data_IF_067159060405
#
_entry.id   IF_067159060405
#
_cell.length_a   1.000
_cell.length_b   1.000
_cell.length_c   1.000
_cell.angle_alpha   90.00
_cell.angle_beta   90.00
_cell.angle_gamma   90.00
#
_symmetry.space_group_name_H-M   'P 1'
#
loop_
_entity.id
_entity.type
_entity.pdbx_description
1 polymer ?
#
# COMPACT_ATOMS: atom_id res chain seq x y z
N UNK A 1 -33.26 -61.08 -11.72
CA UNK A 1 -34.52 -60.73 -12.40
C UNK A 1 -34.35 -60.21 -13.50
N UNK A 2 -35.21 -60.33 -14.87
CA UNK A 2 -34.71 -60.19 -16.02
C UNK A 2 -34.32 -58.77 -16.60
N UNK A 3 -33.39 -58.29 -17.58
CA UNK A 3 -33.50 -57.29 -18.06
C UNK A 3 -35.04 -57.59 -19.17
N UNK A 4 -35.58 -56.50 -20.31
CA UNK A 4 -35.06 -55.72 -20.95
C UNK A 4 -35.77 -54.07 -21.65
N UNK A 5 -35.47 -53.47 -22.21
CA UNK A 5 -35.19 -53.44 -23.91
C UNK A 5 -35.71 -51.95 -24.81
N UNK A 6 -34.85 -51.74 -25.98
CA UNK A 6 -34.85 -51.29 -27.00
C UNK A 6 -35.69 -49.80 -27.10
N UNK A 7 -35.02 -49.03 -28.27
CA UNK A 7 -34.74 -49.67 -29.29
C UNK A 7 -34.67 -47.74 -30.03
N UNK A 8 -34.20 -47.93 -31.62
CA UNK A 8 -33.39 -46.93 -32.15
C UNK A 8 -34.23 -46.26 -33.40
N UNK A 9 -33.89 -45.09 -33.98
CA UNK A 9 -33.46 -44.14 -34.94
C UNK A 9 -33.18 -43.02 -35.47
N UNK A 10 -31.82 -43.34 -36.39
CA UNK A 10 -31.82 -42.21 -36.89
C UNK A 10 -32.54 -42.22 -38.47
N UNK A 11 -33.25 -41.41 -39.63
CA UNK A 11 -32.07 -40.98 -40.36
C UNK A 11 -31.90 -39.37 -41.21
N UNK A 12 -31.08 -39.08 -42.11
CA UNK A 12 -30.96 -37.90 -42.81
C UNK A 12 -31.48 -36.91 -43.36
N UNK A 13 -31.48 -35.83 -43.99
CA UNK A 13 -31.73 -34.71 -44.59
C UNK A 13 -31.59 -33.17 -44.90
N UNK A 14 -31.43 -32.21 -45.29
CA UNK A 14 -31.38 -32.41 -47.07
C UNK A 14 -30.77 -31.01 -47.23
N UNK A 15 -29.16 -30.64 -47.90
CA UNK A 15 -29.02 -29.36 -48.52
C UNK A 15 -30.22 -28.22 -49.08
N UNK A 16 -29.65 -26.87 -48.81
CA UNK A 16 -29.83 -26.43 -50.04
C UNK A 16 -29.23 -24.93 -50.24
N UNK A 17 -28.32 -24.35 -51.27
CA UNK A 17 -27.59 -23.06 -52.02
C UNK A 17 -28.56 -22.04 -52.11
N UNK A 18 -27.83 -20.86 -52.32
CA UNK A 18 -28.62 -19.70 -53.22
C UNK A 18 -28.32 -18.25 -52.49
N UNK A 19 -27.40 -17.26 -52.65
CA UNK A 19 -26.72 -17.28 -54.14
C UNK A 19 -27.79 -15.46 -54.53
N UNK A 20 -26.89 -14.86 -54.43
CA UNK A 20 -27.14 -13.06 -55.52
C UNK A 20 -27.50 -11.91 -54.08
N UNK A 21 -27.00 -10.94 -54.28
CA UNK A 21 -26.30 -9.75 -55.12
C UNK A 21 -26.57 -8.75 -54.95
N UNK A 22 -25.65 -8.11 -55.07
CA UNK A 22 -25.52 -6.97 -55.42
C UNK A 22 -26.36 -5.41 -55.40
N UNK A 23 -25.99 -4.12 -55.02
CA UNK A 23 -25.70 -2.91 -55.29
C UNK A 23 -25.31 -2.18 -54.88
N UNK A 24 -24.71 -1.22 -55.22
CA UNK A 24 -24.04 -0.02 -54.70
C UNK A 24 -24.52 1.09 -54.88
N UNK A 25 -24.52 2.30 -53.90
CA UNK A 25 -25.34 3.72 -54.04
C UNK A 25 -24.47 4.47 -53.09
N UNK A 26 -23.07 5.64 -53.82
CA UNK A 26 -22.48 6.47 -53.18
C UNK A 26 -23.34 7.71 -52.81
N UNK A 27 -23.27 8.44 -52.00
CA UNK A 27 -23.30 9.47 -51.81
C UNK A 27 -21.99 10.47 -51.40
N UNK A 28 -21.42 11.19 -52.48
CA UNK A 28 -20.21 11.96 -51.80
C UNK A 28 -20.71 13.24 -50.90
N UNK A 29 -20.13 13.65 -49.84
CA UNK A 29 -19.72 15.07 -49.33
C UNK A 29 -18.81 15.55 -48.55
N UNK A 30 -17.95 16.01 -49.13
CA UNK A 30 -16.87 16.59 -48.81
C UNK A 30 -16.99 17.82 -47.42
N UNK A 31 -16.60 17.42 -46.54
CA UNK A 31 -16.08 18.50 -44.98
C UNK A 31 -14.61 18.28 -45.21
N UNK A 32 -13.52 19.49 -45.22
CA UNK A 32 -12.17 19.48 -44.96
C UNK A 32 -12.61 19.14 -43.50
N UNK A 33 -12.20 18.49 -42.81
CA UNK A 33 -11.72 18.33 -41.34
C UNK A 33 -10.72 18.82 -41.10
N UNK A 34 -10.04 20.19 -40.48
CA UNK A 34 -8.90 20.06 -40.12
C UNK A 34 -8.17 19.26 -39.33
N UNK A 35 -7.18 19.01 -39.43
CA UNK A 35 -6.20 17.90 -39.28
C UNK A 35 -5.61 17.88 -37.89
N UNK A 36 -5.91 19.41 -36.98
CA UNK A 36 -5.22 19.76 -35.92
C UNK A 36 -5.85 19.24 -34.25
N UNK A 37 -6.89 18.37 -34.43
CA UNK A 37 -7.56 18.27 -33.49
C UNK A 37 -7.95 17.07 -33.07
N UNK A 38 -7.55 16.01 -33.44
CA UNK A 38 -7.17 14.50 -33.27
C UNK A 38 -6.47 13.63 -32.45
N UNK A 39 -5.30 14.44 -32.24
CA UNK A 39 -4.62 14.42 -31.00
C UNK A 39 -4.98 14.48 -29.19
N UNK A 40 -5.79 15.61 -29.34
CA UNK A 40 -6.44 15.92 -27.74
C UNK A 40 -7.19 14.96 -27.63
N UNK A 41 -8.54 14.39 -28.75
CA UNK A 41 -9.71 14.12 -27.89
C UNK A 41 -9.27 12.60 -28.03
N UNK A 42 -8.65 11.76 -28.60
CA UNK A 42 -7.86 10.57 -27.94
C UNK A 42 -6.98 10.40 -26.87
N UNK A 43 -6.35 11.91 -26.27
CA UNK A 43 -6.00 11.77 -24.51
C UNK A 43 -6.85 11.84 -23.93
N UNK A 44 -8.21 12.43 -24.43
CA UNK A 44 -8.87 13.11 -23.24
C UNK A 44 -9.62 11.42 -23.08
N UNK A 45 -10.35 10.84 -24.49
CA UNK A 45 -10.61 9.79 -24.02
C UNK A 45 -10.12 8.82 -23.55
N UNK A 46 -8.58 8.29 -23.60
CA UNK A 46 -7.87 7.61 -22.93
C UNK A 46 -7.47 7.83 -21.42
N UNK A 47 -7.68 8.85 -21.38
CA UNK A 47 -7.83 9.25 -19.54
C UNK A 47 -8.77 8.74 -18.84
N UNK A 48 -9.94 8.85 -19.77
CA UNK A 48 -11.35 8.55 -19.24
C UNK A 48 -11.72 7.00 -19.10
N UNK A 49 -11.02 6.34 -20.05
CA UNK A 49 -10.98 4.81 -19.86
C UNK A 49 -9.99 4.29 -19.23
N UNK A 50 -9.10 4.62 -18.99
CA UNK A 50 -8.10 4.28 -17.95
C UNK A 50 -8.65 4.14 -16.53
N UNK A 51 -8.39 2.67 -15.81
CA UNK A 51 -9.08 2.28 -14.65
C UNK A 51 -8.31 3.42 -13.28
N UNK A 52 -9.01 3.80 -12.54
CA UNK A 52 -8.52 4.77 -11.10
C UNK A 52 -7.70 3.75 -10.60
N UNK A 53 -6.64 4.43 -9.91
CA UNK A 53 -5.45 3.75 -9.17
C UNK A 53 -4.75 4.61 -8.07
N UNK A 54 -4.75 4.03 -7.30
CA UNK A 54 -4.21 4.83 -5.69
C UNK A 54 -2.76 4.11 -6.02
N UNK A 55 -1.87 5.59 -5.67
CA UNK A 55 -0.34 5.20 -6.02
C UNK A 55 0.06 5.44 -4.57
N UNK A 56 1.06 4.94 -3.86
CA UNK A 56 1.81 5.65 -2.79
C UNK A 56 2.85 6.36 -3.87
N UNK A 57 3.32 7.55 -3.30
CA UNK A 57 4.14 8.53 -3.75
C UNK A 57 4.96 8.87 -3.33
N UNK A 58 4.99 8.86 -1.95
CA UNK A 58 6.26 8.77 -1.04
C UNK A 58 6.01 6.89 -0.21
N UNK A 59 7.11 6.69 0.13
CA UNK A 59 6.74 5.22 0.66
C UNK A 59 7.13 6.13 2.44
N UNK A 60 6.64 5.26 3.38
CA UNK A 60 7.23 5.88 4.67
C UNK A 60 8.49 5.67 4.78
N UNK A 61 9.37 6.11 5.67
CA UNK A 61 10.72 6.09 6.17
C UNK A 61 10.63 4.65 6.97
N UNK A 62 11.29 3.54 6.78
CA UNK A 62 10.98 2.27 7.31
C UNK A 62 11.87 2.10 8.79
N UNK A 63 12.67 3.05 8.66
CA UNK A 63 13.51 2.92 10.07
C UNK A 63 13.80 4.23 10.58
N UNK A 64 13.77 4.15 12.01
CA UNK A 64 13.70 6.04 12.71
C UNK A 64 12.82 6.28 13.42
N UNK A 65 11.77 5.98 12.90
CA UNK A 65 10.35 6.25 13.68
C UNK A 65 10.16 5.53 15.27
N UNK A 66 10.04 5.52 16.29
CA UNK A 66 9.94 4.84 17.70
C UNK A 66 7.78 4.63 17.82
N UNK A 67 7.54 3.91 18.14
CA UNK A 67 6.43 3.33 18.35
C UNK A 67 5.95 3.75 19.87
N UNK A 68 4.86 4.26 19.71
CA UNK A 68 4.76 5.28 21.55
C UNK A 68 3.70 4.25 22.10
N UNK A 69 3.60 4.13 23.53
CA UNK A 69 2.11 3.73 24.29
C UNK A 69 1.34 4.95 24.81
N UNK A 70 0.52 4.56 24.61
CA UNK A 70 -0.74 5.50 25.25
C UNK A 70 -0.24 6.07 26.57
N UNK A 71 0.40 5.51 27.44
CA UNK A 71 0.36 6.02 28.81
C UNK A 71 1.55 6.95 28.75
N UNK A 72 2.59 7.00 27.22
CA UNK A 72 3.39 7.75 27.36
C UNK A 72 3.31 9.58 27.42
N UNK A 73 2.02 9.83 27.56
CA UNK A 73 1.35 11.32 27.59
C UNK A 73 1.76 12.30 26.55
N UNK A 74 2.50 11.96 25.19
CA UNK A 74 3.37 12.87 24.44
C UNK A 74 2.59 12.17 22.94
N UNK A 75 2.33 13.18 21.89
CA UNK A 75 1.98 12.79 20.62
C UNK A 75 2.88 11.17 19.95
N UNK A 76 2.05 10.51 19.09
CA UNK A 76 3.21 9.19 18.94
C UNK A 76 3.85 9.69 17.64
N UNK A 77 4.38 11.03 17.57
CA UNK A 77 5.44 11.03 16.63
C UNK A 77 4.59 11.42 15.54
N UNK A 78 5.76 11.30 14.32
CA UNK A 78 5.35 11.70 12.66
C UNK A 78 6.17 10.37 11.91
N UNK A 79 5.37 9.21 11.10
CA UNK A 79 6.40 8.70 10.12
C UNK A 79 6.49 9.69 8.70
N UNK A 80 7.67 9.38 8.79
CA UNK A 80 8.67 10.29 7.69
C UNK A 80 8.58 9.59 6.67
N UNK A 81 8.52 10.28 5.72
CA UNK A 81 8.58 9.95 4.01
C UNK A 81 10.01 9.54 3.91
N UNK A 82 10.54 8.61 3.37
CA UNK A 82 11.39 7.72 2.82
C UNK A 82 12.54 8.23 2.40
N UNK A 83 12.53 9.57 1.51
CA UNK A 83 13.16 10.60 0.83
C UNK A 83 13.47 11.53 1.91
N UNK A 84 12.50 11.34 2.90
CA UNK A 84 12.95 12.39 4.35
C UNK A 84 14.36 12.32 4.82
N UNK A 85 14.81 13.85 4.34
CA UNK A 85 16.41 14.06 5.28
C UNK A 85 16.47 15.07 6.50
N UNK A 86 17.64 15.15 6.88
CA UNK A 86 17.79 15.86 8.06
C UNK A 86 17.46 17.74 8.11
N UNK A 87 17.64 17.96 6.73
CA UNK A 87 17.28 19.25 6.17
C UNK A 87 15.67 19.51 5.62
N UNK A 88 15.75 18.57 4.87
CA UNK A 88 14.31 18.53 3.86
C UNK A 88 13.86 17.05 4.77
N UNK A 89 12.49 17.87 5.82
CA UNK A 89 11.43 16.55 5.97
C UNK A 89 10.38 16.15 5.05
N UNK A 90 10.26 15.16 4.30
CA UNK A 90 8.91 14.68 3.77
C UNK A 90 7.74 13.79 4.71
N UNK A 91 6.66 13.44 4.40
CA UNK A 91 5.35 12.66 4.63
C UNK A 91 5.19 11.88 3.89
N UNK A 92 4.98 11.00 4.53
CA UNK A 92 4.05 9.36 3.60
C UNK A 92 3.15 10.03 2.39
N UNK A 93 2.99 9.51 1.44
CA UNK A 93 2.33 10.60 0.38
C UNK A 93 1.54 9.56 -0.15
N UNK A 94 0.21 9.81 -0.32
CA UNK A 94 -0.45 8.87 -1.86
C UNK A 94 -1.01 10.04 -2.90
N UNK A 95 -1.69 9.16 -4.02
CA UNK A 95 -1.78 9.82 -5.02
C UNK A 95 -2.99 8.68 -6.03
N UNK A 96 -3.97 9.57 -6.13
CA UNK A 96 -4.96 9.46 -7.07
C UNK A 96 -4.70 9.27 -8.20
N UNK A 97 -4.77 8.41 -9.12
CA UNK A 97 -4.03 8.49 -10.60
C UNK A 97 -5.28 8.18 -11.75
N UNK A 98 -5.87 9.20 -12.30
CA UNK A 98 -6.40 9.14 -13.70
C UNK A 98 -7.89 8.69 -12.67
N UNK A 99 -9.46 9.16 -13.38
CA UNK A 99 -10.78 9.25 -13.26
C UNK A 99 -11.27 10.60 -13.51
N UNK A 100 -13.25 10.43 -13.74
CA UNK A 100 -13.88 11.20 -13.55
C UNK A 100 -14.67 11.13 -11.87
N UNK A 101 -13.96 10.88 -10.84
CA UNK A 101 -14.69 10.87 -9.53
C UNK A 101 -14.86 11.78 -8.97
N UNK A 102 -15.59 12.82 -8.08
CA UNK A 102 -16.33 13.87 -7.86
C UNK A 102 -15.50 14.11 -6.15
N UNK A 103 -15.19 12.57 -5.39
CA UNK A 103 -14.81 12.94 -4.83
C UNK A 103 -14.07 10.82 -3.85
N UNK A 104 -13.10 10.83 -3.52
CA UNK A 104 -12.27 9.90 -2.88
C UNK A 104 -11.75 9.68 -1.50
N UNK A 105 -12.66 8.86 -1.00
CA UNK A 105 -12.31 8.51 0.34
C UNK A 105 -10.95 7.04 1.04
N UNK A 106 -9.97 8.20 1.37
CA UNK A 106 -9.18 6.60 1.61
C UNK A 106 -8.64 6.37 3.02
N UNK A 107 -9.32 4.97 3.65
CA UNK A 107 -8.96 4.97 5.07
C UNK A 107 -7.54 4.17 4.96
N UNK A 108 -6.57 4.36 5.55
CA UNK A 108 -5.72 3.89 6.22
C UNK A 108 -5.60 3.04 7.49
N UNK A 109 -5.03 2.00 7.55
CA UNK A 109 -4.75 0.91 8.35
C UNK A 109 -3.45 0.29 8.68
N UNK A 110 -3.31 -0.35 9.90
CA UNK A 110 -2.15 -1.03 10.14
C UNK A 110 -2.32 -2.56 9.88
N UNK A 111 -1.12 -3.24 9.06
CA UNK A 111 -1.50 -4.88 8.67
C UNK A 111 -0.18 -5.65 9.38
N UNK A 112 0.06 -6.46 9.31
CA UNK A 112 1.31 -7.02 9.27
C UNK A 112 2.20 -7.45 8.38
N UNK A 113 3.23 -6.55 8.37
CA UNK A 113 4.17 -6.61 7.74
C UNK A 113 4.63 -8.07 6.89
N UNK A 114 4.20 -9.40 6.89
CA UNK A 114 4.80 -10.45 5.95
C UNK A 114 3.16 -11.10 5.97
N UNK A 115 3.24 -11.94 4.63
CA UNK A 115 1.80 -12.15 4.35
C UNK A 115 1.46 -13.96 4.89
N UNK A 116 -0.08 -13.86 5.32
CA UNK A 116 -1.13 -12.93 4.72
C UNK A 116 -0.86 -11.70 5.35
N UNK A 117 -1.32 -10.59 4.88
CA UNK A 117 -1.72 -9.14 5.52
C UNK A 117 -2.74 -9.17 6.64
N UNK A 118 -2.47 -9.36 7.81
CA UNK A 118 -3.48 -9.34 8.63
C UNK A 118 -3.54 -8.18 9.43
N UNK A 119 -4.75 -7.56 9.71
CA UNK A 119 -5.22 -6.36 11.07
C UNK A 119 -4.38 -6.58 11.93
N UNK A 120 -3.42 -5.56 12.24
CA UNK A 120 -1.97 -5.63 13.14
C UNK A 120 -2.73 -4.67 14.25
N UNK A 121 -2.85 -5.11 15.71
CA UNK A 121 -3.01 -4.56 16.68
C UNK A 121 -2.71 -3.45 17.11
N UNK A 122 -1.42 -2.47 16.71
CA UNK A 122 -1.00 -1.06 16.77
C UNK A 122 -2.39 0.20 16.05
N UNK A 123 -2.47 1.02 16.89
CA UNK A 123 -3.36 1.84 16.34
C UNK A 123 -2.85 3.34 15.10
N UNK A 124 -3.12 3.22 14.31
CA UNK A 124 -2.71 5.00 13.88
C UNK A 124 -3.56 5.81 14.69
N UNK A 125 -2.69 6.96 14.88
CA UNK A 125 -3.14 8.39 15.69
C UNK A 125 -2.62 9.11 14.84
N UNK A 126 -3.30 10.40 14.80
CA UNK A 126 -2.84 11.51 14.40
C UNK A 126 -3.99 12.58 13.68
N UNK A 127 -3.62 14.02 13.01
CA UNK A 127 -4.63 14.92 13.03
C UNK A 127 -5.73 14.53 12.46
N UNK A 128 -5.66 13.34 11.60
CA UNK A 128 -6.62 12.66 10.64
C UNK A 128 -7.73 11.74 11.06
N UNK A 129 -6.84 10.87 12.39
CA UNK A 129 -7.59 9.93 12.66
C UNK A 129 -8.53 10.20 13.55
N UNK A 130 -9.59 9.61 13.39
CA UNK A 130 -10.77 10.09 14.06
C UNK A 130 -10.50 9.50 16.10
N UNK A 131 -10.72 10.12 16.78
CA UNK A 131 -10.56 9.68 18.08
C UNK A 131 -10.99 8.30 18.50
N UNK A 132 -9.85 7.32 19.09
CA UNK A 132 -10.37 6.02 19.31
C UNK A 132 -10.40 4.93 18.15
N UNK A 133 -10.29 5.42 17.24
CA UNK A 133 -10.81 4.53 16.09
C UNK A 133 -9.29 3.69 15.55
N UNK A 134 -7.89 4.00 15.41
CA UNK A 134 -7.05 3.43 15.52
C UNK A 134 -6.67 3.65 13.69
N UNK A 135 -7.14 4.46 12.88
CA UNK A 135 -7.33 4.48 11.73
C UNK A 135 -6.96 5.83 11.13
N UNK A 136 -6.49 6.29 10.07
CA UNK A 136 -6.46 7.39 9.32
C UNK A 136 -7.58 7.37 8.44
N UNK A 137 -8.43 8.54 8.47
CA UNK A 137 -9.10 8.70 7.15
C UNK A 137 -9.00 10.05 6.63
N UNK A 138 -9.41 10.22 5.35
CA UNK A 138 -9.00 11.51 4.51
C UNK A 138 -9.89 11.46 2.92
N UNK A 139 -10.82 12.26 3.03
CA UNK A 139 -11.42 12.70 2.19
C UNK A 139 -11.13 13.87 0.94
N UNK A 140 -10.30 13.42 -0.41
CA UNK A 140 -9.86 14.09 -1.75
C UNK A 140 -10.98 14.27 -2.47
N UNK A 141 -11.25 15.47 -2.95
CA UNK A 141 -11.59 16.05 -4.42
C UNK A 141 -10.67 15.84 -5.51
N UNK A 142 -10.71 14.93 -6.55
CA UNK A 142 -9.85 14.65 -7.40
C UNK A 142 -9.37 15.80 -8.51
N UNK A 143 -10.59 16.51 -8.56
CA UNK A 143 -10.80 17.31 -9.60
C UNK A 143 -9.95 18.99 -9.09
N UNK A 144 -9.58 19.69 -7.53
CA UNK A 144 -9.10 20.03 -7.06
C UNK A 144 -7.59 19.68 -6.68
N UNK A 145 -7.60 18.43 -5.81
CA UNK A 145 -6.49 17.87 -5.43
C UNK A 145 -6.42 16.41 -5.12
N UNK A 146 -5.66 15.72 -5.97
CA UNK A 146 -5.31 14.14 -6.32
C UNK A 146 -4.17 13.88 -5.04
N UNK A 147 -3.48 14.23 -4.39
CA UNK A 147 -2.57 14.20 -3.54
C UNK A 147 -2.61 14.27 -2.43
N UNK A 148 -2.60 13.44 -1.66
CA UNK A 148 -2.19 13.59 -0.10
C UNK A 148 -1.00 13.30 0.55
N UNK A 149 -0.51 14.33 1.72
CA UNK A 149 0.62 14.10 2.33
C UNK A 149 -0.28 13.85 3.86
N UNK A 150 0.38 12.16 4.53
CA UNK A 150 -0.06 12.27 5.67
C UNK A 150 0.51 13.08 7.23
N UNK A 151 0.80 14.24 7.25
CA UNK A 151 1.20 14.71 8.29
C UNK A 151 1.02 14.25 9.71
N UNK A 152 1.81 14.51 10.86
CA UNK A 152 1.47 14.26 12.01
C UNK A 152 0.89 12.83 12.14
N UNK A 153 1.05 11.69 11.54
CA UNK A 153 0.56 10.61 11.64
C UNK A 153 1.90 9.66 12.19
N UNK A 154 1.13 9.09 13.45
CA UNK A 154 2.05 8.36 14.44
C UNK A 154 1.50 6.86 14.79
N UNK A 155 2.32 5.80 15.16
CA UNK A 155 2.16 4.77 15.46
C UNK A 155 1.85 4.49 16.93
N UNK A 156 0.89 4.09 17.89
CA UNK A 156 0.34 3.86 19.00
C UNK A 156 0.29 2.90 18.91
N UNK A 157 1.33 2.21 19.82
CA UNK A 157 1.80 0.90 20.06
C UNK A 157 0.94 0.14 21.48
N UNK A 158 0.39 -1.37 21.46
CA UNK A 158 -0.05 -1.57 22.71
C UNK A 158 0.51 -2.74 22.89
N UNK A 159 0.08 -2.97 24.23
CA UNK A 159 0.80 -4.15 25.27
C UNK A 159 0.62 -5.36 24.67
N UNK A 160 1.15 -6.25 24.90
CA UNK A 160 1.14 -7.92 24.53
C UNK A 160 -0.44 -8.33 25.44
N UNK A 161 -0.89 -7.99 26.42
CA UNK A 161 -1.86 -8.30 27.15
C UNK A 161 -2.95 -7.30 26.74
N UNK A 162 -2.69 -6.50 25.89
CA UNK A 162 -3.85 -5.51 25.12
C UNK A 162 -3.98 -5.77 23.76
N UNK A 163 -3.90 -6.99 23.02
CA UNK A 163 -3.82 -7.72 22.02
C UNK A 163 -5.37 -7.76 21.36
N UNK A 164 -5.42 -8.71 21.98
CA UNK A 164 -7.18 -9.76 21.98
C UNK A 164 -8.12 -8.80 21.72
N UNK A 165 -7.86 -7.16 22.73
CA UNK A 165 -8.98 -6.28 22.98
C UNK A 165 -8.71 -5.08 21.75
N UNK A 166 -7.27 -5.15 21.86
CA UNK A 166 -7.28 -4.32 20.61
C UNK A 166 -7.75 -5.02 19.36
N UNK A 167 -7.10 -6.15 18.87
CA UNK A 167 -7.78 -7.18 17.71
C UNK A 167 -9.32 -7.27 17.64
N UNK A 168 -10.51 -7.02 18.37
CA UNK A 168 -11.64 -7.03 18.50
C UNK A 168 -12.04 -6.27 18.61
N UNK A 169 -11.65 -4.84 18.75
CA UNK A 169 -11.77 -3.69 18.30
C UNK A 169 -12.02 -3.31 16.85
N UNK A 170 -10.71 -4.24 15.71
CA UNK A 170 -10.82 -3.43 14.87
C UNK A 170 -11.72 -4.65 14.02
N UNK A 171 -12.18 -5.94 14.57
CA UNK A 171 -13.19 -6.81 13.75
C UNK A 171 -14.68 -5.77 13.87
N UNK A 172 -14.79 -5.48 15.83
CA UNK A 172 -16.12 -4.76 15.47
C UNK A 172 -16.24 -3.58 14.64
N UNK A 173 -15.35 -3.21 14.39
CA UNK A 173 -15.20 -1.98 13.33
C UNK A 173 -15.13 -2.20 11.75
N UNK A 174 -15.29 -3.72 11.80
CA UNK A 174 -14.77 -4.36 9.87
C UNK A 174 -13.46 -3.47 9.37
N UNK A 175 -12.50 -3.50 10.78
CA UNK A 175 -11.18 -3.62 9.90
C UNK A 175 -10.28 -4.40 9.74
N UNK A 176 -10.49 -5.20 8.46
CA UNK A 176 -9.93 -6.32 7.54
C UNK A 176 -9.40 -5.88 6.33
N UNK A 177 -8.83 -4.67 5.59
CA UNK A 177 -8.73 -4.77 3.94
C UNK A 177 -8.34 -6.28 3.32
N UNK A 178 -7.96 -7.05 3.60
CA UNK A 178 -7.43 -8.86 3.28
C UNK A 178 -8.19 -9.77 3.51
N UNK A 179 -9.79 -9.39 4.40
CA UNK A 179 -10.33 -10.62 4.95
C UNK A 179 -9.90 -11.71 4.90
N UNK A 180 -8.74 -11.98 5.95
CA UNK A 180 -8.18 -12.78 6.46
C UNK A 180 -8.76 -13.33 7.58
N UNK A 181 -9.77 -13.23 7.88
CA UNK A 181 -10.17 -13.66 9.51
C UNK A 181 -9.39 -14.10 10.47
N UNK A 182 -9.69 -15.31 11.28
CA UNK A 182 -8.55 -15.85 12.16
C UNK A 182 -8.00 -16.98 12.30
N UNK A 183 -7.23 -16.55 10.78
CA UNK A 183 -6.13 -17.62 10.35
C UNK A 183 -4.99 -17.87 10.72
N UNK A 184 -4.63 -17.24 11.61
CA UNK A 184 -3.05 -17.54 12.32
C UNK A 184 -3.23 -16.69 13.92
N UNK A 185 -2.63 -17.76 15.00
CA UNK A 185 -2.53 -17.22 16.35
C UNK A 185 -2.31 -15.98 16.50
N UNK A 186 -2.07 -14.68 17.72
CA UNK A 186 -1.86 -13.63 17.97
C UNK A 186 -0.28 -13.94 18.28
N UNK A 187 0.27 -15.11 18.66
CA UNK A 187 1.21 -15.36 19.26
C UNK A 187 2.73 -14.68 18.09
N UNK A 188 2.18 -15.21 17.24
CA UNK A 188 3.11 -14.95 15.80
C UNK A 188 2.94 -13.67 15.11
N UNK A 189 2.62 -12.69 15.50
CA UNK A 189 2.30 -11.20 15.40
C UNK A 189 4.00 -10.30 15.72
N UNK A 190 4.66 -9.74 15.33
CA UNK A 190 5.72 -8.81 14.74
C UNK A 190 5.49 -7.54 15.17
N UNK A 191 5.05 -7.23 16.63
CA UNK A 191 5.12 -6.30 16.86
C UNK A 191 5.97 -4.99 17.05
N UNK A 192 7.06 -5.27 16.24
CA UNK A 192 8.35 -4.17 15.69
C UNK A 192 7.68 -3.87 14.72
N UNK A 193 7.04 -4.26 13.71
CA UNK A 193 7.20 -3.96 12.13
C UNK A 193 5.61 -4.25 11.28
N UNK A 194 5.55 -2.92 11.19
CA UNK A 194 4.04 -2.74 10.70
C UNK A 194 3.69 -2.35 9.31
N UNK A 195 2.91 -2.73 8.35
CA UNK A 195 2.76 -2.25 7.30
C UNK A 195 1.47 -0.69 7.53
N UNK A 196 1.37 0.11 6.38
CA UNK A 196 0.34 1.10 6.11
C UNK A 196 -0.74 0.44 5.33
N UNK A 197 -2.07 0.04 5.18
CA UNK A 197 -2.92 -0.14 4.18
C UNK A 197 -3.76 0.69 3.58
N UNK A 198 -3.58 1.17 2.64
CA UNK A 198 -4.71 2.19 1.94
C UNK A 198 -5.68 1.43 1.40
N UNK A 199 -6.88 1.50 1.86
CA UNK A 199 -8.83 1.04 1.06
C UNK A 199 -8.68 2.42 0.48
N UNK A 200 -9.53 2.41 -1.08
CA UNK A 200 -9.50 4.04 -1.51
C UNK A 200 -11.79 3.56 -1.98
N UNK A 201 -12.30 4.52 -1.73
CA UNK A 201 -13.55 4.46 -1.52
C UNK A 201 -13.75 5.37 -2.69
N UNK A 202 -14.14 4.98 -3.94
CA UNK A 202 -14.49 6.35 -5.02
C UNK A 202 -16.14 6.66 -5.16
N UNK A 203 -16.12 7.46 -5.56
CA UNK A 203 -17.74 8.34 -5.60
C UNK A 203 -17.50 9.36 -6.99
N UNK A 204 -18.14 8.59 -7.95
CA UNK A 204 -18.51 9.01 -9.21
C UNK A 204 -19.40 10.47 -9.34
N UNK A 205 -19.44 11.14 -10.25
CA UNK A 205 -20.38 11.97 -10.63
C UNK A 205 -21.62 11.74 -10.44
N UNK A 206 -22.49 10.46 -11.20
CA UNK A 206 -23.79 9.19 -11.03
C UNK A 206 -23.82 9.76 -9.35
N UNK A 207 -22.91 9.44 -8.54
CA UNK A 207 -23.20 9.14 -7.25
C UNK A 207 -23.02 7.72 -7.10
N UNK A 208 -22.76 7.05 -8.24
CA UNK A 208 -22.04 5.36 -8.17
C UNK A 208 -20.86 5.78 -7.04
N UNK A 209 -20.59 4.34 -6.36
CA UNK A 209 -19.61 3.95 -5.53
C UNK A 209 -18.66 3.00 -5.98
N UNK A 210 -17.50 2.92 -5.64
CA UNK A 210 -16.71 2.12 -6.23
C UNK A 210 -15.54 1.60 -5.54
N UNK A 211 -14.68 0.86 -5.14
CA UNK A 211 -13.41 0.29 -4.74
C UNK A 211 -12.34 -0.24 -4.75
N UNK A 212 -11.29 0.74 -4.49
CA UNK A 212 -9.80 0.03 -5.38
C UNK A 212 -8.97 -1.23 -4.51
N UNK A 213 -8.45 -1.98 -4.86
CA UNK A 213 -7.95 -2.78 -4.43
C UNK A 213 -6.91 -1.84 -3.44
N UNK A 214 -7.02 -2.81 -1.98
CA UNK A 214 -6.15 -2.08 -1.32
C UNK A 214 -4.82 -2.50 -1.39
N UNK A 215 -3.95 -1.33 -1.23
CA UNK A 215 -2.43 -0.54 -1.68
C UNK A 215 -1.65 -1.14 -0.24
N UNK A 216 -0.85 -1.79 -0.25
CA UNK A 216 0.15 -1.98 1.07
C UNK A 216 1.57 -1.08 0.65
N UNK A 217 1.93 -0.02 1.64
CA UNK A 217 3.38 0.58 2.18
C UNK A 217 4.52 -0.72 2.44
N UNK A 218 5.81 0.01 2.03
CA UNK A 218 6.92 -0.41 2.86
C UNK A 218 6.50 -0.78 4.35
N UNK A 219 7.82 -1.49 4.98
CA UNK A 219 7.50 -1.57 6.57
C UNK A 219 8.41 -0.71 7.43
N UNK A 220 7.23 -0.49 7.94
CA UNK A 220 7.75 0.41 9.37
C UNK A 220 8.33 0.01 10.40
N UNK A 221 9.24 0.32 11.03
CA UNK A 221 9.77 -0.96 12.28
C UNK A 221 9.73 0.13 13.49
N UNK A 222 9.81 -0.03 14.22
CA UNK A 222 10.27 0.19 15.74
C UNK A 222 11.41 0.79 15.98
N UNK A 223 12.04 1.51 16.54
CA UNK A 223 13.15 2.27 16.55
C UNK A 223 13.85 1.62 18.00
N UNK A 224 12.94 1.29 18.77
CA UNK A 224 13.05 1.11 20.53
C UNK A 224 13.45 -0.33 20.16
N UNK A 225 13.04 -1.22 19.08
CA UNK A 225 13.53 -2.29 19.04
C UNK A 225 14.81 -2.63 18.49
N UNK A 226 15.98 -3.34 19.49
CA UNK A 226 17.46 -3.73 18.79
C UNK A 226 17.24 -4.34 17.52
N UNK A 227 16.28 -5.24 17.13
CA UNK A 227 16.45 -6.42 15.95
C UNK A 227 16.36 -4.90 14.75
N UNK A 228 15.63 -4.11 14.54
CA UNK A 228 14.83 -3.35 13.66
C UNK A 228 15.45 -1.94 13.78
N UNK A 229 16.32 -1.29 14.75
CA UNK A 229 16.42 -0.01 14.90
C UNK A 229 17.78 -0.03 14.00
N UNK A 230 17.91 1.13 13.67
CA UNK A 230 18.90 1.73 12.21
C UNK A 230 20.16 1.59 13.30
N UNK A 231 21.23 0.64 12.30
CA UNK A 231 22.77 0.58 12.83
C UNK A 231 23.19 2.07 12.49
N UNK A 232 24.04 2.79 13.26
CA UNK A 232 24.36 3.98 13.63
C UNK A 232 26.06 3.08 14.52
N UNK A 233 27.06 3.73 14.08
CA UNK A 233 28.18 3.73 14.52
C UNK A 233 28.43 5.30 15.13
N UNK A 234 29.00 5.51 16.07
CA UNK A 234 28.82 6.69 16.56
C UNK A 234 30.59 7.36 16.70
N UNK A 235 31.30 5.99 17.34
CA UNK A 235 32.40 6.77 17.46
C UNK A 235 33.31 5.45 17.41
N UNK A 236 34.59 5.31 16.76
CA UNK A 236 35.82 5.00 16.90
C UNK A 236 37.01 5.33 17.29
N UNK A 237 37.99 4.43 18.08
CA UNK A 237 39.04 4.71 18.59
C UNK A 237 39.96 4.99 17.58
N UNK A 238 39.95 4.35 16.26
CA UNK A 238 41.08 4.39 15.60
C UNK A 238 40.35 4.27 13.60
N UNK A 239 41.10 4.86 12.72
CA UNK A 239 40.53 4.97 11.53
C UNK A 239 41.28 4.22 10.23
N UNK A 240 42.63 3.73 11.23
CA UNK A 240 43.51 3.11 10.22
C UNK A 240 44.47 1.83 11.09
N UNK A 241 44.38 1.28 10.01
CA UNK A 241 45.40 -0.14 10.76
C UNK A 241 46.16 -0.84 9.93
N UNK A 242 46.98 -1.79 10.19
CA UNK A 242 48.22 -2.70 8.95
C UNK A 242 46.60 -3.35 8.14
N UNK A 243 47.51 -3.79 6.52
CA UNK A 243 47.16 -4.37 5.97
C UNK A 243 46.92 -5.69 5.92
N UNK A 244 48.01 -6.21 6.90
CA UNK A 244 48.10 -7.34 7.58
C UNK A 244 47.06 -8.02 8.54
N UNK A 245 46.56 -7.28 8.85
CA UNK A 245 45.21 -7.16 10.21
C UNK A 245 45.42 -6.94 11.00
N UNK A 246 45.06 -7.59 12.10
CA UNK A 246 45.40 -7.40 14.04
C UNK A 246 44.83 -6.11 14.74
N UNK A 247 44.55 -5.28 13.99
CA UNK A 247 44.31 -4.21 14.38
C UNK A 247 43.35 -3.91 15.41
N UNK A 248 43.44 -3.48 16.86
CA UNK A 248 42.24 -3.59 17.79
C UNK A 248 41.60 -2.18 17.71
N UNK A 249 40.44 -2.56 17.53
CA UNK A 249 39.41 -1.34 17.29
C UNK A 249 38.68 -1.61 17.95
N UNK A 250 38.23 -0.30 18.65
CA UNK A 250 36.88 0.03 19.69
C UNK A 250 35.91 0.53 19.19
N UNK A 251 34.72 0.05 18.90
CA UNK A 251 33.66 0.71 18.27
C UNK A 251 32.33 1.24 19.42
N UNK A 252 32.05 2.70 19.18
CA UNK A 252 30.98 2.86 20.19
C UNK A 252 29.83 3.04 18.92
N UNK A 253 28.31 2.02 19.22
CA UNK A 253 27.32 2.15 18.12
C UNK A 253 26.08 2.33 18.99
N UNK A 254 25.00 2.46 18.75
CA UNK A 254 23.94 2.02 18.72
C UNK A 254 23.34 0.67 19.02
N UNK A 255 22.43 0.36 20.01
CA UNK A 255 22.29 -1.34 20.99
C UNK A 255 21.95 -1.87 19.82
N UNK A 256 23.09 -3.17 19.92
CA UNK A 256 22.81 -4.44 18.94
C UNK A 256 22.76 -5.33 19.66
N UNK A 257 22.24 -6.69 19.01
CA UNK A 257 22.34 -7.78 19.34
C UNK A 257 22.90 -8.74 19.24
N UNK A 258 23.94 -8.99 20.25
CA UNK A 258 25.48 -10.32 20.28
C UNK A 258 25.29 -10.92 19.09
N UNK A 259 25.85 -11.38 18.54
CA UNK A 259 26.08 -12.61 17.68
C UNK A 259 25.17 -12.39 15.98
N UNK A 260 24.32 -11.36 16.22
CA UNK A 260 23.07 -11.08 14.71
C UNK A 260 23.99 -9.57 14.20
N UNK A 261 25.07 -9.08 14.98
CA UNK A 261 25.36 -8.11 13.84
C UNK A 261 26.89 -8.82 13.62
N UNK A 262 27.50 -8.03 12.61
CA UNK A 262 28.94 -8.23 11.81
C UNK A 262 29.42 -6.55 11.10
N UNK A 263 30.77 -6.55 11.33
CA UNK A 263 31.28 -5.15 10.62
C UNK A 263 31.90 -5.53 9.34
N UNK A 264 31.49 -4.56 8.47
CA UNK A 264 32.05 -4.93 7.27
C UNK A 264 32.90 -4.22 7.14
N UNK A 265 34.06 -4.60 6.15
CA UNK A 265 35.26 -3.82 5.80
C UNK A 265 35.11 -3.28 4.26
N UNK A 266 34.34 -2.33 3.73
CA UNK A 266 34.13 -2.42 1.73
C UNK A 266 35.47 -1.84 1.20
N UNK A 267 36.09 -2.32 0.47
CA UNK A 267 36.78 -2.02 -0.35
C UNK A 267 36.33 -1.13 -1.12
N UNK A 268 36.93 -0.01 -1.36
CA UNK A 268 36.92 1.39 -2.39
C UNK A 268 37.77 1.31 -3.36
N UNK A 269 37.69 1.34 -4.58
CA UNK A 269 38.48 1.28 -5.20
C UNK A 269 38.19 3.05 -6.24
N UNK A 270 39.56 3.93 -6.13
CA UNK A 270 39.04 4.95 -6.31
C UNK A 270 39.44 5.16 -8.29
#
# INVERSE_FOLDING_TARGET
>A
MAHPSRGASSPAGSSRRGRGSSCLLASKNSGGISSQNRVGDTDMLERILQKPKLVVVEEPKERGMRFRYECEGRSAGSILGASSTETNKTQPAIEVKTGAETRVTVTVSLVTKDLPHRPHPHCLVGKDCPNGSGICVVTLNPHSNRRHSFVNLGIQCVRRKELDVSLKKRRSQNIDPFQTGDSKGIEDMDMNAVRLCFQCELEWDDGRKDCLSPVVSNPVYDKKATTTSQLKISCLNQYRGSCHGKTEIYMLCDKVQKGKARVLFPFISF
#
